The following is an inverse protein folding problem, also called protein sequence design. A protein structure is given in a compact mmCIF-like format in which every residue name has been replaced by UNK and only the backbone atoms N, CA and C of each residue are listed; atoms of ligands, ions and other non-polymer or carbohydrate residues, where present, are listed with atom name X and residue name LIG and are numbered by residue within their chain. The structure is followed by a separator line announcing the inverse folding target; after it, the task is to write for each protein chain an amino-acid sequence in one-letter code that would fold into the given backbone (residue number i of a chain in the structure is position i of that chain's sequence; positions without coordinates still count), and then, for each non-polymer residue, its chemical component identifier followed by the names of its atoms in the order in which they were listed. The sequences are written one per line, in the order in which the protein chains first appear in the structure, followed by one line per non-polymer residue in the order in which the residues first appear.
data_IF_632946806028
#
_entry.id   IF_632946806028
#
_cell.length_a   1.000
_cell.length_b   1.000
_cell.length_c   1.000
_cell.angle_alpha   90.00
_cell.angle_beta   90.00
_cell.angle_gamma   90.00
#
_symmetry.space_group_name_H-M   'P 1'
#
loop_
_entity.id
_entity.type
_entity.pdbx_description
1 polymer ?
#
# COMPACT_ATOMS: atom_id res chain seq x y z
N UNK A 1 -56.84 55.48 0.85
CA UNK A 1 -56.16 54.94 -0.73
C UNK A 1 -54.99 54.59 -0.82
N UNK A 2 -53.54 55.17 -0.02
CA UNK A 2 -53.04 54.43 -0.57
C UNK A 2 -52.54 53.42 0.43
N UNK A 3 -52.72 53.83 1.84
CA UNK A 3 -52.31 53.18 2.82
C UNK A 3 -52.45 51.17 2.80
N UNK A 4 -53.58 51.01 2.05
CA UNK A 4 -54.15 49.78 1.24
C UNK A 4 -53.15 48.64 0.82
N UNK A 5 -52.11 49.74 -0.21
CA UNK A 5 -51.19 49.24 -1.23
C UNK A 5 -49.70 48.83 -0.48
N UNK A 6 -49.16 49.69 0.62
CA UNK A 6 -48.59 49.36 1.34
C UNK A 6 -48.41 48.60 2.59
N UNK A 7 -49.76 47.75 3.00
CA UNK A 7 -49.54 46.55 3.42
C UNK A 7 -49.61 45.65 2.77
N UNK A 8 -50.08 45.36 1.23
CA UNK A 8 -50.26 44.32 0.69
C UNK A 8 -48.68 44.02 0.38
N UNK A 9 -47.92 45.60 -0.58
CA UNK A 9 -46.43 45.16 -0.54
C UNK A 9 -45.82 44.82 0.28
N UNK A 10 -46.01 45.15 1.87
CA UNK A 10 -45.22 45.08 2.77
C UNK A 10 -45.67 43.37 3.11
N UNK A 11 -46.29 43.23 2.86
CA UNK A 11 -47.13 41.56 3.19
C UNK A 11 -46.60 40.74 2.00
N UNK A 12 -46.06 40.90 0.95
CA UNK A 12 -45.66 40.35 -0.14
C UNK A 12 -44.17 40.28 0.05
N UNK A 13 -43.06 41.38 0.02
CA UNK A 13 -42.06 41.29 0.76
C UNK A 13 -41.87 40.52 2.09
N UNK A 14 -42.21 40.03 3.27
CA UNK A 14 -42.23 39.54 4.27
C UNK A 14 -42.35 37.79 3.59
N UNK A 15 -43.31 37.21 2.30
CA UNK A 15 -43.68 36.07 1.87
C UNK A 15 -42.24 35.92 1.07
N UNK A 16 -41.53 36.81 -0.23
CA UNK A 16 -40.48 36.55 -0.72
C UNK A 16 -39.18 36.46 0.52
N UNK A 17 -39.18 37.24 1.68
CA UNK A 17 -37.86 36.91 2.37
C UNK A 17 -38.29 35.55 2.77
N UNK A 18 -39.12 34.85 3.07
CA UNK A 18 -39.73 33.54 3.81
C UNK A 18 -39.08 32.75 2.99
N UNK A 19 -39.46 32.88 1.27
CA UNK A 19 -39.24 32.30 0.18
C UNK A 19 -37.79 32.16 0.23
N UNK A 20 -37.05 33.15 0.15
CA UNK A 20 -35.73 33.01 0.28
C UNK A 20 -34.71 32.32 1.27
N UNK A 21 -35.41 32.64 2.33
CA UNK A 21 -34.71 31.34 3.46
C UNK A 21 -34.63 30.29 3.09
N UNK A 22 -35.93 29.86 2.95
CA UNK A 22 -36.54 28.70 2.42
C UNK A 22 -35.65 27.88 1.38
N UNK A 23 -35.46 28.54 0.14
CA UNK A 23 -34.59 27.76 -0.80
C UNK A 23 -33.35 27.91 -0.71
N UNK A 24 -32.54 28.79 0.35
CA UNK A 24 -31.48 28.60 0.96
C UNK A 24 -31.01 27.56 1.34
N UNK A 25 -31.90 27.03 2.29
CA UNK A 25 -31.93 25.47 3.19
C UNK A 25 -32.48 24.63 1.71
N UNK A 26 -33.19 24.46 1.16
CA UNK A 26 -33.27 23.68 -0.13
C UNK A 26 -32.02 23.25 -0.72
N UNK A 27 -30.72 24.99 -1.28
CA UNK A 27 -29.76 24.55 -1.83
C UNK A 27 -28.90 23.37 -0.98
N UNK A 28 -28.90 23.84 0.43
CA UNK A 28 -28.05 23.29 1.20
C UNK A 28 -28.35 21.52 1.33
N UNK A 29 -29.62 21.42 1.23
CA UNK A 29 -29.81 20.02 1.57
C UNK A 29 -29.54 19.21 -0.05
N UNK A 30 -29.91 19.54 -0.83
CA UNK A 30 -29.41 19.83 -2.23
C UNK A 30 -28.05 18.85 -2.27
N UNK A 31 -26.73 19.92 -2.17
CA UNK A 31 -25.47 19.84 -2.06
C UNK A 31 -25.42 18.59 -0.92
N UNK A 32 -25.88 18.38 0.20
CA UNK A 32 -25.59 17.26 1.04
C UNK A 32 -26.06 16.25 0.24
N UNK A 33 -27.10 15.91 -0.10
CA UNK A 33 -27.45 15.31 -1.10
C UNK A 33 -26.98 14.37 -1.97
N UNK A 34 -26.01 15.41 -2.80
CA UNK A 34 -25.37 15.15 -4.19
C UNK A 34 -23.90 14.41 -3.05
N UNK A 35 -23.50 15.09 -1.84
CA UNK A 35 -22.31 14.63 -1.25
C UNK A 35 -22.64 13.07 -0.67
N UNK A 36 -23.98 12.50 -0.07
CA UNK A 36 -24.08 11.72 0.31
C UNK A 36 -24.08 10.54 -0.98
N UNK A 37 -24.79 11.01 -2.15
CA UNK A 37 -25.13 10.21 -2.96
C UNK A 37 -23.19 9.90 -3.38
N UNK A 38 -22.41 10.91 -3.59
CA UNK A 38 -21.11 10.11 -3.99
C UNK A 38 -20.41 9.44 -2.66
N UNK A 39 -20.65 9.82 -1.70
CA UNK A 39 -20.47 8.63 -0.57
C UNK A 39 -21.13 7.39 -0.45
N UNK A 40 -21.76 7.39 -1.13
CA UNK A 40 -22.85 6.47 -1.19
C UNK A 40 -22.20 5.25 -2.50
N UNK A 41 -21.99 5.71 -3.64
CA UNK A 41 -21.39 4.92 -4.81
C UNK A 41 -19.58 4.49 -4.24
N UNK A 42 -18.89 5.29 -3.20
CA UNK A 42 -17.72 5.23 -3.23
C UNK A 42 -17.94 3.55 -2.19
N UNK A 43 -19.23 3.88 -1.41
CA UNK A 43 -19.03 2.93 0.03
C UNK A 43 -19.41 1.33 -1.55
N UNK A 44 -20.04 1.87 -2.14
CA UNK A 44 -20.68 0.38 -3.13
C UNK A 44 -19.63 -0.29 -3.37
N UNK A 45 -18.48 0.42 -3.51
CA UNK A 45 -17.25 -0.78 -3.77
C UNK A 45 -16.57 -1.53 -2.38
N UNK A 46 -17.14 -0.59 -1.61
CA UNK A 46 -16.82 -1.66 -0.02
C UNK A 46 -17.49 -2.26 0.48
N UNK A 47 -18.51 -3.21 0.55
CA UNK A 47 -19.76 -4.37 1.07
C UNK A 47 -20.01 -3.36 2.09
N UNK A 48 -19.54 -2.77 3.08
CA UNK A 48 -20.03 -2.26 4.00
C UNK A 48 -19.12 -1.04 4.50
N UNK A 49 -19.44 -0.08 5.08
CA UNK A 49 -18.51 0.34 5.67
C UNK A 49 -17.42 0.23 7.22
N UNK A 50 -18.11 -1.11 7.80
CA UNK A 50 -17.18 -1.57 8.40
C UNK A 50 -16.34 -2.54 7.76
N UNK A 51 -16.69 -3.25 6.71
CA UNK A 51 -15.57 -3.59 6.12
C UNK A 51 -14.63 -2.62 5.45
N UNK A 52 -14.55 -1.30 5.35
CA UNK A 52 -13.85 -0.09 4.86
C UNK A 52 -12.97 0.16 6.15
N UNK A 53 -13.50 -0.16 6.97
CA UNK A 53 -12.48 0.75 8.46
C UNK A 53 -11.28 -0.84 8.23
N UNK A 54 -12.07 -2.05 8.59
CA UNK A 54 -11.51 -3.44 8.02
C UNK A 54 -9.90 -3.49 7.55
N UNK A 55 -10.44 -2.76 6.65
CA UNK A 55 -9.55 -3.00 5.28
C UNK A 55 -8.10 -1.95 5.56
N UNK A 56 -8.24 -0.69 6.46
CA UNK A 56 -7.98 0.38 6.73
C UNK A 56 -7.09 -0.06 7.71
N UNK A 57 -7.40 -0.54 8.84
CA UNK A 57 -6.79 -1.51 10.22
C UNK A 57 -5.91 -2.40 9.66
N UNK A 58 -5.82 -3.00 8.74
CA UNK A 58 -4.79 -4.21 8.10
C UNK A 58 -4.12 -3.46 7.29
N UNK A 59 -4.24 -2.01 6.47
CA UNK A 59 -3.36 -1.37 5.86
C UNK A 59 -2.37 -0.69 7.06
N UNK A 60 -3.09 -0.16 7.97
CA UNK A 60 -2.06 0.37 9.09
C UNK A 60 -0.99 -0.69 9.68
N UNK A 61 -1.69 -2.11 9.87
CA UNK A 61 -0.62 -2.92 10.47
C UNK A 61 0.53 -3.43 9.39
N UNK A 62 0.22 -2.89 8.15
CA UNK A 62 1.44 -3.38 6.97
C UNK A 62 1.99 -1.88 6.59
N UNK A 63 1.98 -0.89 7.19
CA UNK A 63 2.91 0.33 6.90
C UNK A 63 4.16 0.32 6.97
N UNK A 64 4.97 -1.03 8.16
CA UNK A 64 6.23 -0.93 8.61
C UNK A 64 6.99 -1.26 6.87
N UNK A 65 6.31 -2.00 5.98
CA UNK A 65 6.65 -2.43 4.79
C UNK A 65 7.54 -1.74 3.97
N UNK A 66 7.31 -0.41 4.23
CA UNK A 66 7.76 0.66 3.03
C UNK A 66 8.85 1.22 4.55
N UNK A 67 9.42 0.59 5.46
CA UNK A 67 10.68 0.84 6.13
C UNK A 67 11.76 0.31 5.48
N UNK A 68 12.92 0.98 5.92
CA UNK A 68 13.99 0.52 5.20
C UNK A 68 15.19 -0.30 6.09
N UNK A 69 14.37 -0.15 7.48
CA UNK A 69 14.85 -1.17 8.91
C UNK A 69 13.77 -1.58 9.69
N UNK A 70 13.91 -2.70 10.29
CA UNK A 70 12.91 -3.54 11.10
C UNK A 70 13.04 -3.95 12.09
N UNK A 71 12.26 -4.04 13.31
CA UNK A 71 12.46 -4.77 14.19
C UNK A 71 12.38 -5.89 14.22
N UNK A 72 12.94 -7.01 14.56
CA UNK A 72 12.88 -8.32 14.43
C UNK A 72 11.32 -9.06 14.38
N UNK A 73 10.26 -8.43 14.93
CA UNK A 73 9.00 -8.56 14.82
C UNK A 73 8.23 -8.59 13.37
N UNK A 74 8.92 -7.26 13.22
CA UNK A 74 8.37 -6.62 11.58
C UNK A 74 9.03 -7.34 10.56
N UNK A 75 10.38 -7.99 10.89
CA UNK A 75 11.21 -8.85 9.59
C UNK A 75 10.33 -10.09 9.29
N UNK A 76 10.20 -10.36 10.82
CA UNK A 76 9.75 -11.41 11.14
C UNK A 76 8.31 -12.23 10.39
N UNK A 77 7.40 -10.97 10.47
CA UNK A 77 6.39 -10.76 9.71
C UNK A 77 6.47 -10.47 8.39
N UNK A 78 7.01 -9.63 8.15
CA UNK A 78 7.89 -9.59 6.16
C UNK A 78 8.51 -10.60 5.72
N UNK A 79 9.30 -11.45 6.42
CA UNK A 79 9.74 -13.43 5.70
C UNK A 79 8.53 -13.96 5.84
N UNK A 80 7.38 -13.77 6.39
CA UNK A 80 6.20 -14.87 6.74
C UNK A 80 6.63 -15.68 7.52
N UNK A 81 7.50 -16.06 8.60
CA UNK A 81 8.19 -17.17 9.20
C UNK A 81 8.27 -16.38 10.89
N UNK A 82 8.12 -17.32 11.57
CA UNK A 82 7.67 -17.04 13.43
C UNK A 82 8.90 -16.51 13.66
N UNK A 83 8.75 -15.67 14.51
CA UNK A 83 10.14 -14.92 15.54
C UNK A 83 11.05 -15.65 16.16
N UNK A 84 10.90 -17.03 16.57
CA UNK A 84 11.81 -17.86 16.66
C UNK A 84 12.64 -18.64 15.39
N UNK A 85 12.14 -18.98 14.35
CA UNK A 85 12.71 -18.46 13.49
C UNK A 85 14.34 -17.68 13.21
N UNK A 86 13.13 -16.31 12.97
CA UNK A 86 14.39 -15.42 12.65
C UNK A 86 15.48 -15.15 13.90
N UNK A 87 15.13 -15.82 14.68
CA UNK A 87 15.90 -15.31 16.05
C UNK A 87 16.88 -16.81 15.52
N UNK A 88 17.04 -18.06 15.01
CA UNK A 88 17.56 -18.94 14.57
C UNK A 88 18.59 -18.56 13.57
N UNK A 89 17.68 -18.18 12.43
CA UNK A 89 18.40 -17.22 11.43
C UNK A 89 19.49 -16.09 11.38
N UNK A 90 18.88 -15.29 12.65
CA UNK A 90 20.05 -14.27 12.89
C UNK A 90 20.82 -14.70 13.74
N UNK A 91 20.82 -15.64 14.87
CA UNK A 91 22.15 -16.38 15.71
C UNK A 91 22.78 -16.87 14.93
N UNK A 92 22.59 -17.78 13.80
CA UNK A 92 23.31 -18.42 12.99
C UNK A 92 24.00 -17.20 11.93
N UNK A 93 24.11 -16.31 11.99
CA UNK A 93 24.11 -15.29 11.04
C UNK A 93 24.09 -15.22 9.77
N UNK A 94 22.88 -16.31 8.82
CA UNK A 94 22.55 -16.47 7.66
C UNK A 94 21.53 -14.87 7.28
N UNK A 95 21.34 -13.85 8.35
CA UNK A 95 20.86 -13.01 8.22
C UNK A 95 21.53 -11.58 9.24
N UNK A 96 22.07 -10.80 8.19
CA UNK A 96 22.47 -9.63 9.12
C UNK A 96 21.88 -8.92 10.06
N UNK A 97 22.52 -8.86 11.34
CA UNK A 97 21.61 -7.74 11.89
C UNK A 97 22.66 -6.60 12.81
N UNK A 98 22.09 -5.15 12.95
CA UNK A 98 22.77 -4.24 13.45
C UNK A 98 21.66 -3.76 15.35
N UNK A 99 23.07 -3.56 15.81
CA UNK A 99 23.21 -3.73 17.46
C UNK A 99 22.96 -2.34 17.84
N UNK A 100 22.64 -0.95 17.16
CA UNK A 100 23.65 -0.06 17.48
C UNK A 100 24.05 0.83 19.26
N UNK A 101 23.05 0.16 19.92
CA UNK A 101 23.07 0.17 21.52
C UNK A 101 23.10 -1.30 22.04
N UNK A 102 23.51 -2.08 21.43
CA UNK A 102 23.51 -3.81 22.06
C UNK A 102 22.50 -4.48 22.48
N UNK A 103 21.43 -3.62 23.32
CA UNK A 103 20.13 -4.40 23.33
C UNK A 103 18.94 -4.09 22.11
N UNK A 104 18.84 -3.25 21.89
CA UNK A 104 18.13 -2.95 20.45
C UNK A 104 18.65 -4.18 18.88
N UNK A 105 18.13 -4.24 18.12
CA UNK A 105 18.18 -5.22 16.96
C UNK A 105 17.52 -5.03 16.13
N UNK A 106 18.12 -4.72 14.87
CA UNK A 106 17.57 -4.23 13.87
C UNK A 106 18.00 -5.22 12.73
N UNK A 107 16.83 -5.03 11.54
CA UNK A 107 17.10 -5.60 10.38
C UNK A 107 16.88 -5.33 8.98
N UNK A 108 17.97 -4.68 8.13
CA UNK A 108 18.29 -4.05 7.03
C UNK A 108 16.84 -4.90 5.63
N UNK A 109 15.63 -3.92 5.35
CA UNK A 109 15.22 -4.67 4.14
C UNK A 109 16.08 -5.41 2.86
N UNK A 110 17.28 -4.53 2.85
CA UNK A 110 18.24 -5.23 1.67
C UNK A 110 19.07 -6.54 1.98
N UNK A 111 19.07 -6.94 3.26
CA UNK A 111 19.69 -8.42 3.83
C UNK A 111 18.34 -9.58 3.63
N UNK A 112 17.75 -8.89 4.37
CA UNK A 112 16.22 -10.11 4.09
C UNK A 112 15.60 -9.98 2.52
N UNK A 113 15.89 -9.35 2.38
CA UNK A 113 15.84 -9.39 0.74
C UNK A 113 16.87 -10.26 -0.27
N UNK A 114 17.90 -10.22 0.18
CA UNK A 114 18.72 -11.04 -0.21
C UNK A 114 19.16 -12.41 0.41
N UNK A 115 18.92 -12.47 1.51
CA UNK A 115 18.18 -13.84 1.97
C UNK A 115 17.25 -14.54 1.90
N UNK A 116 16.05 -13.86 1.67
CA UNK A 116 15.19 -14.73 0.40
C UNK A 116 15.34 -14.94 -1.03
N UNK A 117 16.76 -14.62 -1.25
CA UNK A 117 17.23 -14.83 -2.73
C UNK A 117 18.12 -15.78 -2.58
N UNK A 118 18.48 -16.33 -1.44
CA UNK A 118 19.63 -17.20 -1.14
C UNK A 118 18.85 -18.82 -1.49
N UNK A 119 20.11 -19.38 -2.70
CA UNK A 119 19.85 -20.69 -2.78
C UNK A 119 18.68 -20.62 -3.66
N UNK A 120 18.51 -19.95 -4.90
CA UNK A 120 17.86 -20.18 -6.30
C UNK A 120 17.66 -21.06 -6.75
N UNK A 121 16.66 -21.96 -6.84
CA UNK A 121 16.52 -23.17 -7.77
C UNK A 121 16.38 -22.72 -9.33
N UNK A 122 17.06 -22.71 -10.22
CA UNK A 122 16.77 -22.14 -11.24
C UNK A 122 15.47 -23.10 -12.41
N UNK A 123 14.75 -22.02 -12.82
CA UNK A 123 13.50 -23.23 -13.79
C UNK A 123 14.29 -23.72 -14.96
N UNK A 124 13.90 -24.45 -15.29
CA UNK A 124 14.15 -25.78 -16.06
C UNK A 124 14.61 -24.78 -17.59
N UNK A 125 13.89 -23.46 -17.86
CA UNK A 125 14.49 -23.18 -19.04
C UNK A 125 15.59 -22.51 -18.60
N UNK A 126 15.58 -21.76 -17.70
CA UNK A 126 16.92 -20.62 -17.21
C UNK A 126 18.35 -21.84 -17.36
N UNK A 127 17.71 -23.27 -16.79
CA UNK A 127 19.08 -24.27 -16.69
C UNK A 127 19.62 -24.62 -18.04
N UNK A 128 18.44 -24.94 -18.87
CA UNK A 128 18.24 -25.31 -20.46
C UNK A 128 19.23 -24.33 -21.18
N UNK A 129 19.04 -23.07 -20.58
CA UNK A 129 19.99 -21.46 -20.84
C UNK A 129 21.33 -21.82 -20.64
N UNK A 130 21.69 -21.76 -19.60
CA UNK A 130 23.02 -22.21 -18.80
C UNK A 130 23.69 -23.36 -19.26
N UNK A 131 23.06 -24.29 -19.82
CA UNK A 131 23.87 -25.06 -20.42
C UNK A 131 24.03 -25.32 -21.74
N UNK A 132 23.31 -24.27 -22.67
CA UNK A 132 23.71 -23.80 -23.94
C UNK A 132 24.67 -22.81 -23.96
N UNK A 133 24.42 -21.76 -22.94
CA UNK A 133 25.18 -21.00 -22.67
C UNK A 133 27.39 -21.60 -22.56
N UNK A 134 26.71 -22.70 -21.62
CA UNK A 134 28.32 -22.91 -21.12
C UNK A 134 29.02 -24.05 -22.03
N UNK A 135 28.12 -24.60 -23.16
CA UNK A 135 28.69 -25.30 -24.09
C UNK A 135 28.92 -24.75 -25.38
N UNK A 136 28.58 -23.73 -25.23
CA UNK A 136 29.33 -22.59 -26.48
C UNK A 136 30.31 -22.10 -25.94
N UNK A 137 30.62 -21.48 -24.94
CA UNK A 137 31.75 -21.39 -24.04
C UNK A 137 32.98 -21.79 -24.11
N UNK A 138 32.90 -23.67 -23.79
CA UNK A 138 33.71 -24.51 -24.08
C UNK A 138 33.92 -24.57 -25.43
N UNK A 139 33.24 -24.65 -26.37
CA UNK A 139 33.18 -24.68 -27.58
C UNK A 139 34.51 -23.44 -28.11
N UNK A 140 34.35 -22.13 -27.86
CA UNK A 140 35.22 -21.20 -27.82
C UNK A 140 36.35 -21.58 -27.54
N UNK A 141 37.02 -22.12 -26.07
CA UNK A 141 37.96 -22.39 -25.62
C UNK A 141 38.64 -23.41 -26.34
N UNK A 142 38.31 -24.44 -27.22
CA UNK A 142 38.68 -25.26 -27.92
C UNK A 142 39.19 -24.77 -28.95
N UNK A 143 38.52 -23.54 -29.87
CA UNK A 143 39.02 -23.02 -30.77
C UNK A 143 40.27 -22.46 -30.57
N UNK A 144 40.23 -21.57 -29.47
CA UNK A 144 41.65 -20.66 -28.87
C UNK A 144 42.46 -21.77 -28.52
N UNK A 145 42.36 -22.46 -27.79
CA UNK A 145 43.36 -23.39 -27.63
C UNK A 145 44.14 -24.00 -28.79
N UNK A 146 43.56 -24.42 -29.74
CA UNK A 146 43.82 -24.76 -31.49
C UNK A 146 44.61 -24.14 -32.54
N UNK A 147 44.05 -22.69 -31.68
CA UNK A 147 44.92 -21.67 -32.54
C UNK A 147 46.57 -20.81 -32.22
N UNK A 148 46.57 -21.41 -30.94
CA UNK A 148 47.60 -20.94 -29.89
C UNK A 148 48.85 -22.51 -30.17
N UNK A 149 48.53 -23.28 -31.08
CA UNK A 149 49.31 -24.55 -31.19
C UNK A 149 49.79 -24.35 -32.49
#
# INVERSE_FOLDING_TARGET
MALTSDYEIYDMVNRMERAIEFLKDKEQIQELTEKVSAVQHYLEKFNSLNDLMKHFKDLEKNIYVCKDMFTPEEAAKYLGVSLSHLYRLTSKNEITKYKPSGKLMYLAKVDLNQWMMNNEIPSNERLESLAHERAEELRKERINSKLKK
#
